data_IF_378203916361
#
_entry.id   IF_378203916361
#
_cell.length_a   1.000
_cell.length_b   1.000
_cell.length_c   1.000
_cell.angle_alpha   90.00
_cell.angle_beta   90.00
_cell.angle_gamma   90.00
#
_symmetry.space_group_name_H-M   'P 1'
#
loop_
_entity.id
_entity.type
_entity.pdbx_description
1 polymer ?
#
# COMPACT_ATOMS: atom_id res chain seq x y z
N UNK A 1 -31.65 -36.45 14.47
CA UNK A 1 -31.46 -35.18 15.83
C UNK A 1 -29.40 -35.00 15.99
N UNK A 2 -28.92 -36.37 15.59
CA UNK A 2 -27.23 -35.96 16.64
C UNK A 2 -26.62 -35.23 15.10
N UNK A 3 -26.94 -34.90 13.74
CA UNK A 3 -26.52 -34.09 12.94
C UNK A 3 -27.08 -32.56 12.94
N UNK A 4 -27.92 -32.27 13.36
CA UNK A 4 -27.81 -31.01 13.68
C UNK A 4 -27.45 -30.53 15.18
N UNK A 5 -26.97 -31.17 16.25
CA UNK A 5 -26.30 -30.93 17.36
C UNK A 5 -24.74 -30.82 16.95
N UNK A 6 -24.21 -31.27 16.35
CA UNK A 6 -23.25 -31.47 15.60
C UNK A 6 -22.77 -30.55 14.89
N UNK A 7 -23.95 -29.85 14.17
CA UNK A 7 -23.43 -28.66 12.85
C UNK A 7 -23.41 -27.34 13.88
N UNK A 8 -24.48 -27.45 15.05
CA UNK A 8 -24.85 -26.37 15.96
C UNK A 8 -23.66 -26.13 16.31
N UNK A 9 -22.91 -27.00 17.35
CA UNK A 9 -21.74 -26.95 18.11
C UNK A 9 -20.56 -26.33 17.15
N UNK A 10 -20.56 -27.29 15.68
CA UNK A 10 -19.71 -26.28 14.78
C UNK A 10 -20.10 -24.88 14.38
N UNK A 11 -21.23 -24.80 13.96
CA UNK A 11 -21.57 -23.35 14.25
C UNK A 11 -20.92 -22.44 14.72
N UNK A 12 -21.05 -22.90 16.10
CA UNK A 12 -20.71 -21.91 17.40
C UNK A 12 -18.83 -21.70 17.94
N UNK A 13 -18.89 -22.80 17.59
CA UNK A 13 -17.12 -22.92 17.64
C UNK A 13 -16.54 -22.17 16.31
N UNK A 14 -16.95 -21.93 14.71
CA UNK A 14 -16.43 -21.31 14.11
C UNK A 14 -16.54 -19.56 14.10
N UNK A 15 -18.07 -19.57 15.09
CA UNK A 15 -18.45 -17.97 15.30
C UNK A 15 -17.26 -17.48 16.16
N UNK A 16 -17.20 -18.43 17.26
CA UNK A 16 -16.24 -18.52 18.64
C UNK A 16 -14.99 -17.42 17.72
N UNK A 17 -13.87 -18.43 17.05
CA UNK A 17 -12.77 -18.07 16.48
C UNK A 17 -12.57 -16.62 15.70
N UNK A 18 -14.02 -16.30 14.89
CA UNK A 18 -14.20 -14.72 14.57
C UNK A 18 -14.42 -14.20 15.65
N UNK A 19 -15.20 -14.09 16.51
CA UNK A 19 -15.65 -13.29 17.46
C UNK A 19 -14.42 -12.65 18.48
N UNK A 20 -13.76 -13.76 18.57
CA UNK A 20 -12.34 -13.64 19.38
C UNK A 20 -11.38 -12.15 18.50
N UNK A 21 -11.09 -12.46 17.40
CA UNK A 21 -10.40 -11.40 16.67
C UNK A 21 -11.17 -10.35 16.19
N UNK A 22 -12.26 -9.76 17.00
CA UNK A 22 -12.65 -8.78 16.42
C UNK A 22 -12.60 -7.92 17.85
N UNK A 23 -12.16 -6.63 17.45
CA UNK A 23 -11.52 -5.73 18.28
C UNK A 23 -12.38 -5.09 19.46
N UNK A 24 -13.51 -5.19 19.29
CA UNK A 24 -14.60 -4.77 20.56
C UNK A 24 -15.26 -6.18 21.07
N UNK A 25 -15.04 -7.07 21.17
CA UNK A 25 -15.47 -8.68 21.29
C UNK A 25 -15.60 -8.21 22.79
N UNK A 26 -14.90 -7.93 23.82
CA UNK A 26 -15.18 -7.62 25.55
C UNK A 26 -16.61 -6.70 25.63
N UNK A 27 -16.87 -5.37 24.41
CA UNK A 27 -18.10 -4.68 24.68
C UNK A 27 -19.16 -5.29 24.07
N UNK A 28 -19.06 -5.72 22.70
CA UNK A 28 -19.85 -5.94 21.74
C UNK A 28 -20.94 -7.55 22.10
N UNK A 29 -22.21 -6.88 21.59
CA UNK A 29 -23.13 -8.44 22.68
C UNK A 29 -22.81 -9.58 21.79
N UNK A 30 -22.22 -10.23 22.16
CA UNK A 30 -22.63 -11.82 22.01
C UNK A 30 -23.71 -12.32 21.37
N UNK A 31 -24.86 -12.06 22.07
CA UNK A 31 -26.10 -12.66 21.76
C UNK A 31 -26.46 -12.02 20.06
N UNK A 32 -26.33 -10.62 19.92
CA UNK A 32 -26.58 -10.05 18.64
C UNK A 32 -25.97 -10.63 17.61
N UNK A 33 -24.05 -10.65 17.78
CA UNK A 33 -23.76 -10.88 17.09
C UNK A 33 -23.63 -12.48 16.49
N UNK A 34 -23.81 -13.67 17.07
CA UNK A 34 -24.10 -15.03 17.03
C UNK A 34 -25.56 -15.10 16.39
N UNK A 35 -26.69 -13.88 16.65
CA UNK A 35 -28.19 -14.44 15.82
C UNK A 35 -27.54 -14.31 14.34
N UNK A 36 -26.97 -12.78 14.23
CA UNK A 36 -26.08 -12.19 12.47
C UNK A 36 -25.83 -13.10 11.63
N UNK A 37 -24.62 -13.94 12.35
CA UNK A 37 -24.02 -15.00 12.07
C UNK A 37 -24.72 -16.14 11.75
N UNK A 38 -25.63 -16.66 12.92
CA UNK A 38 -26.56 -17.91 12.33
C UNK A 38 -27.78 -17.62 11.16
N UNK A 39 -27.74 -15.70 10.56
CA UNK A 39 -28.78 -15.83 9.96
C UNK A 39 -28.13 -15.73 8.22
N UNK A 40 -26.79 -15.78 8.25
CA UNK A 40 -26.15 -15.92 7.02
C UNK A 40 -26.13 -17.15 6.48
N UNK A 41 -25.79 -17.25 4.99
CA UNK A 41 -25.30 -18.52 4.70
C UNK A 41 -24.05 -19.04 4.51
N UNK A 42 -23.72 -20.50 4.51
CA UNK A 42 -22.50 -20.75 4.91
C UNK A 42 -21.15 -19.93 3.96
N UNK A 43 -21.36 -19.70 3.04
CA UNK A 43 -20.66 -19.42 1.79
C UNK A 43 -20.36 -18.05 2.51
N UNK A 44 -21.07 -16.85 2.88
CA UNK A 44 -20.69 -15.93 3.44
C UNK A 44 -20.39 -15.76 4.87
N UNK A 45 -20.54 -16.95 5.60
CA UNK A 45 -19.91 -16.67 6.92
C UNK A 45 -18.43 -17.50 6.16
N UNK A 46 -17.83 -17.99 5.70
CA UNK A 46 -16.66 -18.26 5.06
C UNK A 46 -16.12 -17.02 4.89
N UNK A 47 -16.79 -16.30 3.77
CA UNK A 47 -16.36 -15.04 3.50
C UNK A 47 -15.64 -14.00 4.51
N UNK A 48 -17.04 -14.03 5.71
CA UNK A 48 -16.59 -12.74 6.88
C UNK A 48 -15.66 -13.45 7.34
N UNK A 49 -15.05 -14.69 7.53
CA UNK A 49 -14.06 -15.04 8.41
C UNK A 49 -12.47 -15.07 7.96
N UNK A 50 -13.03 -15.09 6.06
CA UNK A 50 -11.50 -15.05 6.24
C UNK A 50 -11.25 -13.72 5.29
N UNK A 51 -11.94 -13.24 5.61
CA UNK A 51 -11.75 -11.65 4.83
C UNK A 51 -11.53 -10.43 6.40
N UNK A 52 -11.78 -11.78 7.43
CA UNK A 52 -11.85 -10.21 9.04
C UNK A 52 -10.62 -9.44 8.94
N UNK A 53 -9.25 -9.87 8.46
CA UNK A 53 -8.04 -9.65 9.20
C UNK A 53 -7.74 -8.80 7.78
N UNK A 54 -8.20 -8.65 6.65
CA UNK A 54 -8.11 -7.81 5.73
C UNK A 54 -8.73 -6.43 5.56
N UNK A 55 -10.37 -6.64 6.03
CA UNK A 55 -11.15 -5.72 6.72
C UNK A 55 -10.43 -4.79 7.98
N UNK A 56 -10.03 -5.58 8.58
CA UNK A 56 -9.01 -4.26 9.92
C UNK A 56 -8.04 -3.66 9.70
N UNK A 57 -7.11 -4.42 8.37
CA UNK A 57 -6.15 -4.11 8.30
C UNK A 57 -6.35 -2.89 7.42
N UNK A 58 -7.90 -3.06 6.42
CA UNK A 58 -8.08 -1.97 5.67
C UNK A 58 -8.72 -0.70 6.06
N UNK A 59 -9.24 -0.67 7.64
CA UNK A 59 -9.73 -0.10 7.76
C UNK A 59 -8.69 1.06 8.61
N UNK A 60 -7.89 0.26 9.49
CA UNK A 60 -6.45 1.01 9.95
C UNK A 60 -5.52 1.80 9.05
N UNK A 61 -5.11 1.25 7.70
CA UNK A 61 -4.53 2.38 6.54
C UNK A 61 -5.74 2.94 6.74
N UNK A 62 -6.82 3.17 6.41
CA UNK A 62 -7.50 4.66 5.99
C UNK A 62 -7.93 5.34 7.53
N UNK A 63 -7.16 4.79 8.48
CA UNK A 63 -7.05 5.51 9.56
C UNK A 63 -8.99 5.42 10.54
N UNK A 64 -9.63 4.70 10.30
CA UNK A 64 -10.54 4.33 10.65
C UNK A 64 -10.29 3.13 11.85
N UNK A 65 -10.93 3.62 13.26
CA UNK A 65 -10.82 2.13 14.03
C UNK A 65 -12.13 1.87 14.03
N UNK A 66 -12.04 0.32 13.95
CA UNK A 66 -13.88 -0.40 13.81
C UNK A 66 -14.24 -0.28 14.99
N UNK A 67 -15.36 1.20 15.57
CA UNK A 67 -15.69 0.78 16.87
C UNK A 67 -17.11 0.53 17.01
N UNK A 68 -17.44 -0.22 15.37
CA UNK A 68 -18.94 -0.87 15.26
C UNK A 68 -18.82 -2.02 16.08
N UNK A 69 -20.12 -2.61 16.40
CA UNK A 69 -20.51 -4.42 16.89
C UNK A 69 -20.10 -5.03 15.24
N UNK A 70 -20.03 -6.17 15.53
CA UNK A 70 -19.54 -7.46 14.88
C UNK A 70 -20.36 -7.81 14.58
N UNK A 71 -22.09 -7.49 15.10
CA UNK A 71 -23.27 -7.76 14.30
C UNK A 71 -23.60 -6.94 13.34
N UNK A 72 -23.11 -5.35 13.42
CA UNK A 72 -22.78 -4.44 12.18
C UNK A 72 -22.05 -4.84 11.51
N UNK A 73 -20.86 -5.39 11.25
CA UNK A 73 -19.88 -6.26 10.22
C UNK A 73 -20.63 -7.55 9.92
N UNK A 74 -21.36 -8.03 10.18
CA UNK A 74 -21.90 -9.41 9.59
C UNK A 74 -23.41 -9.01 9.06
N UNK A 75 -24.21 -8.50 9.89
CA UNK A 75 -25.05 -7.72 8.88
C UNK A 75 -25.38 -7.06 7.73
N UNK A 76 -24.47 -6.00 7.46
CA UNK A 76 -24.29 -5.10 6.54
C UNK A 76 -22.90 -5.84 5.47
N UNK A 77 -22.51 -7.26 5.81
CA UNK A 77 -21.73 -8.12 4.91
C UNK A 77 -20.49 -6.86 4.45
N UNK A 78 -19.62 -6.59 5.33
CA UNK A 78 -18.65 -5.33 5.64
C UNK A 78 -17.47 -5.69 4.47
N UNK A 79 -17.37 -6.55 5.07
CA UNK A 79 -16.17 -7.77 4.03
C UNK A 79 -16.53 -7.42 2.02
N UNK A 80 -17.09 -7.39 1.66
CA UNK A 80 -17.72 -7.27 0.34
C UNK A 80 -17.29 -5.79 0.12
N UNK A 81 -16.96 -4.86 0.95
CA UNK A 81 -16.52 -3.51 0.55
C UNK A 81 -14.40 -3.50 0.27
N UNK A 82 -13.92 -4.29 1.03
CA UNK A 82 -12.61 -4.82 1.00
C UNK A 82 -12.37 -5.47 -0.80
N UNK A 83 -11.53 -4.40 -0.99
CA UNK A 83 -11.04 -4.53 -2.80
C UNK A 83 -10.97 -6.32 -3.00
N UNK A 84 -11.29 -6.80 -3.99
CA UNK A 84 -10.97 -8.28 -3.93
C UNK A 84 -9.58 -8.83 -3.82
N UNK A 85 -8.68 -8.09 -4.25
CA UNK A 85 -7.27 -8.35 -4.84
C UNK A 85 -6.47 -8.04 -3.14
N UNK A 86 -7.39 -7.74 -1.69
CA UNK A 86 -6.77 -7.75 -0.41
C UNK A 86 -7.37 -8.72 0.19
N UNK A 87 -8.24 -9.40 -0.14
CA UNK A 87 -8.96 -10.20 0.46
C UNK A 87 -8.02 -11.96 0.65
N UNK A 88 -7.85 -11.96 -0.78
CA UNK A 88 -7.22 -13.20 -1.13
C UNK A 88 -5.78 -13.68 -0.98
N UNK A 89 -4.66 -12.98 -0.22
CA UNK A 89 -3.17 -13.31 0.54
C UNK A 89 -3.20 -13.25 1.80
N UNK A 90 -2.83 -13.58 2.99
CA UNK A 90 -1.69 -13.53 4.18
C UNK A 90 -0.58 -13.73 3.93
N UNK A 91 -0.10 -12.68 3.48
CA UNK A 91 1.35 -12.47 2.87
C UNK A 91 2.04 -11.43 1.94
N UNK A 92 3.17 -11.67 1.75
CA UNK A 92 3.77 -10.59 0.81
C UNK A 92 3.37 -10.89 -0.49
N UNK A 93 3.25 -10.43 -1.39
CA UNK A 93 3.01 -10.27 -2.79
C UNK A 93 3.77 -10.08 -3.79
N UNK A 94 4.14 -10.56 -4.91
CA UNK A 94 4.57 -10.04 -5.96
C UNK A 94 4.53 -8.86 -7.08
N UNK A 95 4.45 -7.59 -6.89
CA UNK A 95 4.12 -6.89 -7.76
C UNK A 95 4.87 -6.86 -8.77
N UNK A 96 4.09 -6.74 -9.91
CA UNK A 96 4.45 -7.00 -11.47
C UNK A 96 4.94 -5.81 -11.89
N UNK A 97 6.58 -5.90 -12.42
CA UNK A 97 6.92 -4.34 -12.70
C UNK A 97 5.93 -3.46 -13.23
N UNK A 98 5.98 -1.72 -12.83
CA UNK A 98 5.54 -0.76 -13.24
C UNK A 98 3.79 -1.17 -13.00
N UNK A 99 3.37 -2.14 -12.32
CA UNK A 99 2.16 -2.60 -11.95
C UNK A 99 1.69 -1.46 -10.34
N UNK A 100 0.76 -1.62 -9.81
CA UNK A 100 0.02 -1.32 -8.66
C UNK A 100 0.93 -1.21 -7.48
N UNK A 101 0.95 -2.49 -7.29
CA UNK A 101 1.79 -2.83 -5.50
C UNK A 101 3.08 -2.33 -6.26
N UNK A 102 3.37 -2.49 -7.23
CA UNK A 102 4.96 -1.79 -7.92
C UNK A 102 5.26 -0.66 -7.40
N UNK A 103 4.36 0.09 -7.82
CA UNK A 103 4.42 1.77 -7.44
C UNK A 103 4.87 2.15 -6.29
N UNK A 104 3.52 1.36 -5.41
CA UNK A 104 3.29 1.47 -4.13
C UNK A 104 4.78 1.45 -3.20
N UNK A 105 5.47 -0.01 -3.63
CA UNK A 105 7.21 -0.20 -3.01
C UNK A 105 8.20 0.68 -3.26
N UNK A 106 7.74 1.31 -4.34
CA UNK A 106 8.83 2.26 -5.06
C UNK A 106 8.65 3.96 -4.11
N UNK A 107 7.55 3.92 -3.29
CA UNK A 107 7.00 5.04 -3.15
C UNK A 107 7.48 5.05 -1.95
N UNK A 108 7.18 3.67 -1.50
CA UNK A 108 7.12 3.38 0.56
C UNK A 108 8.90 3.67 0.30
N UNK A 109 9.92 3.14 -0.40
CA UNK A 109 11.08 3.19 -0.70
C UNK A 109 11.46 4.30 -0.80
N UNK A 110 10.81 5.62 -1.73
CA UNK A 110 11.20 6.89 -1.90
C UNK A 110 10.69 7.88 -0.57
N UNK A 111 9.93 7.42 0.57
CA UNK A 111 9.58 7.80 1.66
C UNK A 111 10.85 7.57 2.61
N UNK A 112 11.95 6.47 2.27
CA UNK A 112 12.85 7.38 3.22
C UNK A 112 13.91 8.21 3.21
N UNK A 113 14.25 8.83 4.12
CA UNK A 113 15.16 10.07 3.82
C UNK A 113 16.46 9.59 2.76
N UNK A 114 16.73 10.29 2.21
CA UNK A 114 17.96 10.70 1.27
C UNK A 114 19.26 10.33 1.76
N UNK A 115 19.95 9.28 1.32
CA UNK A 115 21.04 8.94 2.30
C UNK A 115 22.10 9.97 2.18
N UNK A 116 22.86 9.82 3.24
CA UNK A 116 23.95 10.80 3.13
C UNK A 116 24.72 10.45 2.21
N UNK A 117 25.34 11.71 1.13
CA UNK A 117 25.62 11.71 -0.27
C UNK A 117 27.09 11.85 0.32
N UNK A 118 28.14 11.49 -0.30
CA UNK A 118 29.38 12.19 -0.46
C UNK A 118 29.64 13.56 -0.91
N UNK A 119 30.80 14.01 -0.41
CA UNK A 119 31.26 15.79 -0.25
C UNK A 119 31.32 15.51 -2.19
N UNK A 120 31.16 16.80 -2.36
CA UNK A 120 31.11 17.12 -3.85
C UNK A 120 32.70 17.00 -3.96
N UNK A 121 33.30 16.35 -5.44
CA UNK A 121 34.95 16.59 -5.53
C UNK A 121 35.27 17.98 -5.66
N UNK A 122 36.65 18.11 -5.27
CA UNK A 122 36.94 19.52 -5.74
C UNK A 122 36.67 20.13 -7.10
N UNK A 123 36.63 19.04 -8.03
CA UNK A 123 36.37 19.90 -9.33
C UNK A 123 35.10 20.24 -9.62
N UNK A 124 34.07 19.59 -9.09
CA UNK A 124 32.80 20.14 -8.98
C UNK A 124 32.41 21.28 -8.12
N UNK A 125 32.91 21.39 -6.75
CA UNK A 125 33.46 22.89 -6.01
C UNK A 125 34.07 23.93 -6.61
N UNK A 126 34.86 23.45 -7.55
CA UNK A 126 35.64 24.47 -8.25
C UNK A 126 34.66 25.20 -9.57
N UNK A 127 33.92 24.18 -9.94
CA UNK A 127 33.20 24.35 -10.81
C UNK A 127 32.44 25.47 -10.97
N UNK A 128 31.49 25.02 -9.24
CA UNK A 128 30.49 25.76 -8.65
C UNK A 128 31.20 26.92 -8.43
N UNK A 129 32.03 27.40 -7.54
CA UNK A 129 32.96 28.81 -7.22
C UNK A 129 32.74 29.50 -8.88
N UNK A 130 32.56 29.25 -9.69
CA UNK A 130 33.36 29.53 -10.88
C UNK A 130 32.28 30.39 -11.87
N UNK A 131 30.73 29.63 -11.08
CA UNK A 131 29.46 29.80 -11.71
C UNK A 131 29.20 28.70 -13.19
N UNK A 132 29.89 28.74 -13.34
CA UNK A 132 29.86 27.20 -14.40
C UNK A 132 28.71 26.55 -14.48
N UNK A 133 28.39 25.75 -13.18
CA UNK A 133 27.54 24.94 -12.77
C UNK A 133 26.38 24.98 -11.27
N UNK A 134 25.36 25.39 -11.70
CA UNK A 134 24.79 25.40 -10.68
C UNK A 134 24.87 24.53 -9.59
N UNK A 135 24.90 24.91 -8.20
CA UNK A 135 25.18 23.75 -7.18
C UNK A 135 24.12 23.04 -6.89
N UNK A 136 22.68 23.80 -7.34
CA UNK A 136 21.81 22.82 -6.61
C UNK A 136 20.99 22.09 -7.65
N UNK A 137 21.02 22.52 -8.93
CA UNK A 137 20.84 21.87 -9.48
C UNK A 137 22.14 20.26 -9.77
N UNK A 138 23.15 20.63 -9.06
CA UNK A 138 24.24 19.53 -9.29
C UNK A 138 23.61 18.75 -7.73
N UNK A 139 23.28 19.18 -7.44
CA UNK A 139 22.85 18.40 -5.40
C UNK A 139 22.02 17.54 -6.19
N UNK A 140 20.88 18.19 -6.76
CA UNK A 140 19.50 17.15 -6.71
C UNK A 140 20.10 15.86 -7.79
N UNK A 141 20.64 16.27 -9.13
CA UNK A 141 21.14 15.16 -9.75
C UNK A 141 21.86 13.68 -8.48
N UNK A 142 22.80 14.43 -7.73
CA UNK A 142 23.41 13.82 -7.06
C UNK A 142 22.49 12.80 -6.34
N UNK A 143 21.48 13.47 -5.53
CA UNK A 143 20.49 13.01 -4.76
C UNK A 143 19.93 11.65 -6.01
N UNK A 144 19.48 12.23 -6.88
CA UNK A 144 18.56 11.17 -7.81
C UNK A 144 19.62 9.71 -8.07
N UNK A 145 21.02 10.18 -8.45
CA UNK A 145 21.60 9.26 -9.09
C UNK A 145 22.14 8.23 -7.12
N UNK A 146 22.09 8.28 -6.21
CA UNK A 146 23.15 8.37 -5.26
C UNK A 146 21.97 8.48 -3.70
N UNK A 147 20.59 8.87 -3.77
CA UNK A 147 20.49 9.06 -2.78
C UNK A 147 19.20 8.07 -2.27
N UNK A 148 18.62 7.23 -3.36
CA UNK A 148 18.04 6.32 -3.01
C UNK A 148 18.06 4.94 -3.67
N UNK A 149 19.42 4.44 -2.91
CA UNK A 149 19.92 2.81 -3.89
C UNK A 149 18.99 1.77 -4.23
N UNK A 150 18.48 1.68 -3.08
CA UNK A 150 17.27 0.65 -2.95
C UNK A 150 16.32 1.01 -4.25
N UNK A 151 16.01 1.94 -4.30
CA UNK A 151 15.04 2.21 -5.56
C UNK A 151 15.73 2.71 -7.09
N UNK A 152 16.53 2.82 -7.10
CA UNK A 152 17.25 2.99 -8.09
C UNK A 152 17.94 1.26 -8.40
N UNK A 153 18.10 0.30 -7.29
CA UNK A 153 18.64 -1.22 -7.60
C UNK A 153 17.05 -1.51 -7.78
N UNK A 154 15.64 -1.28 -7.77
CA UNK A 154 14.83 -2.19 -8.08
C UNK A 154 14.37 -1.34 -9.84
N UNK A 155 15.21 -0.49 -9.98
CA UNK A 155 14.67 0.37 -11.39
C UNK A 155 15.86 -0.58 -12.48
N UNK A 156 16.81 -0.63 -12.31
CA UNK A 156 17.59 -1.32 -12.73
C UNK A 156 17.09 -2.85 -13.00
N UNK A 157 16.41 -3.74 -11.75
CA UNK A 157 15.99 -4.74 -12.04
C UNK A 157 14.75 -4.72 -12.86
N UNK A 158 13.79 -3.65 -12.83
CA UNK A 158 12.90 -3.54 -14.17
C UNK A 158 13.23 -3.00 -15.41
N UNK A 159 14.51 -3.06 -16.05
CA UNK A 159 15.05 -2.92 -17.04
C UNK A 159 15.54 -4.38 -17.42
N UNK A 160 16.64 -5.41 -16.54
CA UNK A 160 17.06 -6.07 -16.73
C UNK A 160 16.33 -7.17 -16.66
N UNK A 161 15.11 -7.58 -15.71
CA UNK A 161 14.42 -8.79 -15.17
C UNK A 161 12.96 -8.44 -14.95
N UNK A 162 12.11 -7.39 -15.92
CA UNK A 162 11.05 -6.98 -15.83
C UNK A 162 9.93 -8.00 -15.74
N UNK A 163 9.93 -9.47 -15.57
CA UNK A 163 9.22 -10.73 -15.42
C UNK A 163 9.50 -10.92 -13.91
N UNK A 164 10.43 -10.32 -12.92
CA UNK A 164 10.37 -10.49 -11.62
C UNK A 164 9.60 -9.98 -10.65
N UNK A 165 9.20 -8.95 -10.92
CA UNK A 165 8.41 -7.96 -10.09
C UNK A 165 9.44 -7.37 -8.88
N UNK A 166 8.61 -7.07 -8.38
CA UNK A 166 9.21 -7.06 -6.98
C UNK A 166 8.33 -7.70 -5.40
N UNK A 167 8.77 -7.98 -4.38
CA UNK A 167 8.42 -8.59 -3.19
C UNK A 167 7.31 -6.93 -2.77
N UNK A 168 6.24 -7.28 -2.24
CA UNK A 168 5.18 -5.83 -1.71
C UNK A 168 4.81 -6.83 -0.62
N UNK A 169 5.02 -5.93 0.70
CA UNK A 169 4.67 -6.69 2.01
C UNK A 169 3.02 -5.77 1.55
N UNK A 170 1.80 -6.89 2.39
CA UNK A 170 0.17 -6.93 2.07
C UNK A 170 -0.08 -5.48 2.52
N UNK A 171 0.28 -4.56 3.73
CA UNK A 171 0.32 -3.36 3.72
C UNK A 171 0.27 -2.39 2.19
N UNK A 172 1.59 -2.68 1.86
CA UNK A 172 2.14 -1.78 0.94
C UNK A 172 1.25 -1.86 -0.34
N UNK A 173 0.67 -3.21 -0.80
CA UNK A 173 -0.23 -3.38 -1.80
C UNK A 173 -1.29 -3.17 -1.83
N UNK A 174 -2.00 -2.82 -0.74
CA UNK A 174 -3.62 -2.37 -0.30
C UNK A 174 -3.13 -0.80 -0.58
N UNK A 175 -2.41 -0.55 -0.47
CA UNK A 175 -2.35 1.06 -0.49
C UNK A 175 -2.14 1.54 -1.91
N UNK A 176 -1.77 0.72 -2.54
CA UNK A 176 -1.20 0.74 -4.33
C UNK A 176 -3.09 0.35 -4.48
N UNK A 177 -3.82 0.09 -4.32
CA UNK A 177 -5.00 -0.51 -4.65
C UNK A 177 -5.69 0.94 -5.36
N UNK A 178 -5.55 1.98 -4.87
CA UNK A 178 -6.53 3.06 -4.74
C UNK A 178 -5.36 4.07 -5.95
N UNK A 179 -4.67 3.69 -6.54
CA UNK A 179 -3.35 4.53 -7.42
C UNK A 179 -4.09 4.40 -8.79
N UNK A 180 -4.39 5.69 -9.31
CA UNK A 180 -4.63 5.71 -10.51
C UNK A 180 -3.73 5.58 -11.84
N UNK A 181 -4.38 5.04 -13.25
CA UNK A 181 -3.62 4.81 -13.77
C UNK A 181 -3.21 5.93 -15.13
N UNK A 182 -1.54 6.14 -14.90
CA UNK A 182 -1.15 7.21 -15.64
C UNK A 182 -0.57 7.05 -17.14
N UNK A 183 -1.07 7.57 -17.88
CA UNK A 183 -0.05 7.23 -19.70
C UNK A 183 1.60 7.86 -19.14
N UNK A 184 2.20 7.20 -19.79
CA UNK A 184 3.65 7.62 -20.03
C UNK A 184 3.63 8.40 -20.94
N UNK A 185 4.68 9.22 -20.98
CA UNK A 185 4.40 10.70 -21.77
C UNK A 185 2.85 11.39 -21.82
N UNK A 186 2.12 11.11 -21.34
CA UNK A 186 1.10 11.94 -21.17
C UNK A 186 1.08 13.64 -19.91
N UNK A 187 -0.01 13.98 -19.84
CA UNK A 187 0.75 15.77 -19.22
C UNK A 187 0.55 15.39 -17.26
N UNK A 188 -0.23 14.54 -17.06
CA UNK A 188 0.03 14.06 -15.67
C UNK A 188 1.04 13.23 -15.43
N UNK A 189 1.62 12.52 -16.61
CA UNK A 189 3.31 11.64 -16.23
C UNK A 189 4.34 13.09 -15.96
N UNK A 190 4.31 13.91 -16.70
CA UNK A 190 5.08 15.03 -16.96
C UNK A 190 4.51 15.95 -15.55
N UNK A 191 3.50 15.87 -15.36
CA UNK A 191 3.04 16.68 -13.82
C UNK A 191 4.13 15.95 -12.94
N UNK A 192 3.53 14.83 -12.79
CA UNK A 192 4.96 13.56 -11.26
C UNK A 192 6.02 13.89 -11.76
N UNK A 193 6.64 14.07 -12.94
CA UNK A 193 8.09 13.95 -13.45
C UNK A 193 8.44 15.28 -12.52
N UNK A 194 8.14 16.35 -12.69
CA UNK A 194 8.38 17.67 -12.63
C UNK A 194 8.44 17.82 -11.00
N UNK A 195 7.34 16.56 -10.18
CA UNK A 195 7.35 16.51 -8.50
C UNK A 195 8.88 16.15 -8.44
N UNK A 196 8.52 14.82 -8.92
CA UNK A 196 10.14 14.35 -8.67
C UNK A 196 11.46 14.61 -9.05
N UNK A 197 11.45 15.85 -9.93
CA UNK A 197 12.84 16.60 -10.52
C UNK A 197 12.98 17.44 -8.85
N UNK A 198 11.80 18.17 -8.90
CA UNK A 198 12.09 19.62 -7.43
C UNK A 198 12.70 18.56 -6.02
N UNK A 199 11.98 17.14 -5.91
CA UNK A 199 12.59 16.26 -4.65
C UNK A 199 13.96 15.90 -4.71
N UNK A 200 14.67 15.75 -5.94
CA UNK A 200 15.80 15.15 -6.65
C UNK A 200 15.62 13.62 -6.76
N UNK A 201 14.44 12.97 -6.66
CA UNK A 201 14.55 11.50 -6.82
C UNK A 201 14.18 10.86 -8.00
N UNK A 202 14.96 9.84 -8.16
CA UNK A 202 14.72 9.29 -9.30
C UNK A 202 13.50 8.97 -9.83
N UNK A 203 13.58 9.21 -11.39
CA UNK A 203 12.44 9.12 -11.99
C UNK A 203 12.37 8.06 -12.39
N UNK A 204 11.30 7.28 -13.08
CA UNK A 204 10.97 5.97 -13.67
C UNK A 204 12.37 5.72 -14.86
N UNK A 205 12.56 4.31 -15.04
CA UNK A 205 13.38 3.95 -16.29
C UNK A 205 12.44 3.93 -16.93
N UNK A 206 13.02 3.98 -18.18
CA UNK A 206 12.60 3.62 -19.71
C UNK A 206 11.41 2.06 -19.00
N UNK A 207 9.91 2.73 -19.70
CA UNK A 207 8.92 2.04 -19.33
C UNK A 207 8.98 0.86 -20.54
N UNK A 208 9.74 0.57 -21.71
CA UNK A 208 9.36 -0.45 -22.69
C UNK A 208 8.47 -0.47 -23.65
N UNK A 209 7.40 -1.28 -23.06
CA UNK A 209 5.63 -1.43 -23.35
C UNK A 209 4.68 -1.36 -23.04
N UNK A 210 5.26 -0.78 -21.58
CA UNK A 210 4.00 -0.25 -20.27
C UNK A 210 3.87 1.30 -20.79
N UNK A 211 2.67 1.14 -21.60
CA UNK A 211 1.95 2.81 -21.95
C UNK A 211 1.18 3.16 -20.49
N UNK A 212 0.84 2.49 -19.56
CA UNK A 212 0.72 3.05 -17.92
C UNK A 212 1.39 2.74 -17.21
N UNK A 213 1.52 3.45 -16.23
CA UNK A 213 1.78 3.56 -14.89
C UNK A 213 0.99 3.58 -13.54
N UNK A 214 1.02 3.49 -12.47
CA UNK A 214 0.57 4.55 -11.68
C UNK A 214 0.86 5.34 -10.30
N UNK A 215 -0.10 5.97 -9.88
CA UNK A 215 0.47 6.95 -9.02
C UNK A 215 -0.70 7.06 -7.86
N UNK A 216 -0.72 7.65 -6.76
CA UNK A 216 -1.38 8.11 -5.91
C UNK A 216 -2.48 9.20 -6.69
N UNK A 217 -3.61 8.92 -6.49
CA UNK A 217 -4.90 9.86 -7.08
C UNK A 217 -4.42 11.55 -6.97
N UNK A 218 -4.36 12.30 -7.83
CA UNK A 218 -4.40 13.61 -7.88
C UNK A 218 -5.37 14.49 -6.59
N UNK A 219 -6.73 13.99 -7.11
CA UNK A 219 -8.29 14.25 -6.79
C UNK A 219 -8.23 15.95 -6.87
N UNK A 220 -7.89 16.07 -8.27
CA UNK A 220 -7.11 17.77 -8.34
C UNK A 220 -6.77 18.22 -7.61
N UNK A 221 -5.78 18.16 -7.18
CA UNK A 221 -4.89 19.18 -6.44
C UNK A 221 -3.16 18.28 -7.03
N UNK A 222 -2.18 18.62 -6.28
CA UNK A 222 -0.94 18.54 -6.60
C UNK A 222 -0.64 17.26 -6.05
N UNK A 223 0.53 16.88 -6.93
CA UNK A 223 1.35 15.55 -6.46
C UNK A 223 1.95 15.54 -5.23
N UNK A 224 2.44 16.93 -4.93
CA UNK A 224 3.14 16.83 -3.57
C UNK A 224 1.80 16.46 -2.25
N UNK A 225 0.78 16.72 -2.79
CA UNK A 225 -0.39 17.03 -1.50
C UNK A 225 -1.20 15.23 -1.78
N UNK A 226 -0.93 14.64 -2.74
CA UNK A 226 -1.17 13.32 -2.95
C UNK A 226 0.13 12.60 -2.35
N UNK A 227 1.24 12.68 -2.13
CA UNK A 227 2.54 12.05 -1.92
C UNK A 227 2.27 12.15 -0.09
N UNK A 228 1.56 13.27 0.05
CA UNK A 228 1.51 13.65 2.02
C UNK A 228 0.29 12.58 2.62
N UNK A 229 -0.38 12.72 1.51
CA UNK A 229 -2.14 11.51 1.95
C UNK A 229 -1.52 10.11 1.84
N UNK A 230 -0.58 9.78 0.74
CA UNK A 230 -0.03 8.70 0.61
C UNK A 230 1.22 8.05 2.04
N UNK A 231 1.82 9.10 2.23
CA UNK A 231 3.36 8.41 3.13
C UNK A 231 2.47 8.73 4.54
N UNK A 232 1.53 9.06 5.30
CA UNK A 232 0.40 9.51 6.32
C UNK A 232 -0.04 8.09 6.45
N UNK A 233 -0.48 7.45 5.21
CA UNK A 233 -1.34 5.96 4.87
C UNK A 233 -0.34 5.11 5.19
N UNK A 234 1.15 5.29 4.83
CA UNK A 234 2.10 4.20 4.91
C UNK A 234 2.56 4.32 6.14
N UNK A 235 2.86 5.46 6.81
CA UNK A 235 2.99 5.53 8.50
C UNK A 235 2.37 4.68 9.31
N UNK A 236 0.73 4.80 8.59
CA UNK A 236 -0.02 3.71 9.60
C UNK A 236 0.03 2.29 9.20
N UNK A 237 0.44 2.19 8.01
CA UNK A 237 0.36 1.01 7.95
C UNK A 237 1.31 0.02 8.46
N UNK A 238 2.71 0.86 8.64
CA UNK A 238 4.18 0.14 8.88
C UNK A 238 3.48 -0.04 10.71
N UNK A 239 2.95 0.89 10.71
CA UNK A 239 3.00 0.81 12.87
C UNK A 239 1.75 -0.18 13.01
N UNK A 240 0.59 -0.62 12.07
CA UNK A 240 0.04 -1.11 12.31
C UNK A 240 0.68 -3.06 11.77
N UNK A 241 1.58 -2.94 10.90
CA UNK A 241 2.61 -4.45 10.76
C UNK A 241 3.52 -4.04 12.09
N UNK A 242 4.05 -3.63 12.61
CA UNK A 242 4.93 -3.34 13.52
C UNK A 242 4.20 -4.18 14.94
N UNK A 243 2.61 -3.91 15.17
CA UNK A 243 2.05 -4.32 16.81
C UNK A 243 1.21 -6.10 16.00
N UNK A 244 1.04 -6.54 14.79
CA UNK A 244 0.46 -7.72 14.63
C UNK A 244 1.60 -8.68 14.94
#
# INVERSE_FOLDING_TARGET
>A
MRGDAENRKALRKAFMRFYKLWPACGDDSYERAFAEWQALAEEDRQAAASQLEAYLAFEAINGRQVKHAASTYLKEKRWSVVPERVASTNGPTIGSTFGRSWMAERFARLAAPCRRLPPLSAFYQRQIAAGLYDGAAVKLERMRKMGWPAVNDMHAQAIREPAKGVRVSRAIAMLGDGFEAVRVDGEIWQVWQAEHDKRGWPWLPDTGRQDWVYFPPLQGGAPSVALEAFFERLERARASEAVA
#
